data_IF_810590786388
#
_entry.id   IF_810590786388
#
_cell.length_a   1.000
_cell.length_b   1.000
_cell.length_c   1.000
_cell.angle_alpha   90.00
_cell.angle_beta   90.00
_cell.angle_gamma   90.00
#
_symmetry.space_group_name_H-M   'P 1'
#
loop_
_entity.id
_entity.type
_entity.pdbx_description
1 polymer ?
#
# COMPACT_ATOMS: atom_id res chain seq x y z
N UNK A 1 -11.28 -23.70 -3.72
CA UNK A 1 -10.88 -23.49 -2.27
C UNK A 1 -12.07 -23.44 -1.47
N UNK A 2 -13.18 -22.48 -1.84
CA UNK A 2 -14.42 -23.25 -1.55
C UNK A 2 -15.19 -24.65 -1.52
N UNK A 3 -15.08 -24.78 -2.45
CA UNK A 3 -15.55 -26.35 -2.42
C UNK A 3 -14.87 -27.55 -1.75
N UNK A 4 -13.82 -27.21 -1.16
CA UNK A 4 -12.76 -27.98 -0.84
C UNK A 4 -13.32 -27.97 0.72
N UNK A 5 -13.48 -27.10 1.36
CA UNK A 5 -13.92 -26.87 2.27
C UNK A 5 -15.56 -27.37 2.65
N UNK A 6 -16.09 -27.51 1.79
CA UNK A 6 -17.45 -28.17 2.40
C UNK A 6 -17.33 -29.21 1.78
N UNK A 7 -16.46 -30.00 1.50
CA UNK A 7 -16.22 -31.31 1.17
C UNK A 7 -15.72 -31.72 2.76
N UNK A 8 -14.59 -31.25 2.74
CA UNK A 8 -13.67 -31.69 3.82
C UNK A 8 -14.07 -31.11 5.64
N UNK A 9 -15.23 -30.38 5.62
CA UNK A 9 -16.13 -30.00 6.54
C UNK A 9 -17.85 -30.34 6.66
N UNK A 10 -18.32 -31.11 5.66
CA UNK A 10 -19.47 -31.42 5.91
C UNK A 10 -19.96 -32.63 6.74
N UNK A 11 -18.98 -33.29 7.49
CA UNK A 11 -19.28 -34.16 8.73
C UNK A 11 -20.45 -33.53 9.85
N UNK A 12 -19.75 -31.78 9.87
CA UNK A 12 -20.35 -31.06 11.22
C UNK A 12 -21.22 -30.23 10.44
N UNK A 13 -23.00 -30.48 10.55
CA UNK A 13 -23.75 -29.34 10.29
C UNK A 13 -23.51 -27.68 10.51
N UNK A 14 -23.37 -26.77 9.65
CA UNK A 14 -23.37 -25.57 10.29
C UNK A 14 -21.73 -25.35 10.09
N UNK A 15 -21.12 -25.75 9.80
CA UNK A 15 -19.47 -25.35 9.47
C UNK A 15 -19.06 -24.86 8.53
N UNK A 16 -19.40 -24.98 7.34
CA UNK A 16 -19.44 -24.71 6.25
C UNK A 16 -19.70 -23.24 6.12
N UNK A 17 -21.33 -23.18 6.57
CA UNK A 17 -21.51 -21.73 7.16
C UNK A 17 -20.95 -21.12 7.32
N UNK A 18 -20.50 -21.27 8.65
CA UNK A 18 -19.68 -20.47 9.50
C UNK A 18 -18.30 -19.70 8.71
N UNK A 19 -17.84 -20.88 8.16
CA UNK A 19 -16.49 -20.41 7.20
C UNK A 19 -17.01 -19.42 6.61
N UNK A 20 -17.95 -19.40 5.14
CA UNK A 20 -18.42 -18.64 4.29
C UNK A 20 -18.47 -16.91 5.04
N UNK A 21 -19.29 -17.27 6.41
CA UNK A 21 -19.96 -15.72 6.68
C UNK A 21 -18.33 -15.24 7.68
N UNK A 22 -17.59 -15.77 7.89
CA UNK A 22 -16.14 -15.55 8.33
C UNK A 22 -15.20 -15.17 7.21
N UNK A 23 -15.19 -15.17 5.84
CA UNK A 23 -14.61 -14.86 4.70
C UNK A 23 -15.39 -13.20 4.38
N UNK A 24 -16.85 -13.52 4.19
CA UNK A 24 -17.89 -12.66 3.88
C UNK A 24 -17.39 -11.65 5.16
N UNK A 25 -17.92 -11.41 6.02
CA UNK A 25 -17.51 -10.79 7.16
C UNK A 25 -16.14 -10.00 6.96
N UNK A 26 -15.25 -10.56 7.02
CA UNK A 26 -13.65 -9.90 7.11
C UNK A 26 -13.53 -9.43 5.57
N UNK A 27 -13.68 -9.74 4.63
CA UNK A 27 -13.99 -9.06 3.33
C UNK A 27 -14.60 -7.71 3.72
N UNK A 28 -16.02 -7.68 3.53
CA UNK A 28 -16.78 -6.44 3.98
C UNK A 28 -16.17 -5.54 4.78
N UNK A 29 -15.48 -6.11 6.19
CA UNK A 29 -14.58 -5.21 6.95
C UNK A 29 -13.77 -4.30 6.32
N UNK A 30 -12.89 -4.80 5.63
CA UNK A 30 -12.00 -4.38 5.00
C UNK A 30 -12.47 -3.34 3.90
N UNK A 31 -13.61 -3.99 3.02
CA UNK A 31 -13.80 -3.06 1.67
C UNK A 31 -15.01 -1.77 2.90
N UNK A 32 -15.26 -1.94 3.84
CA UNK A 32 -15.53 -0.67 4.66
C UNK A 32 -14.74 0.03 5.09
N UNK A 33 -13.98 -0.38 5.68
CA UNK A 33 -12.96 0.48 6.28
C UNK A 33 -12.01 1.65 5.06
N UNK A 34 -12.14 0.45 3.66
CA UNK A 34 -11.57 1.52 2.15
C UNK A 34 -12.03 2.48 2.29
N UNK A 35 -13.60 2.02 1.73
CA UNK A 35 -14.66 3.28 1.60
C UNK A 35 -14.65 4.48 2.44
N UNK A 36 -14.42 4.33 3.74
CA UNK A 36 -14.58 4.97 4.41
C UNK A 36 -13.63 6.02 4.91
N UNK A 37 -12.24 5.54 4.48
CA UNK A 37 -11.17 6.34 4.43
C UNK A 37 -11.03 7.14 3.19
N UNK A 38 -11.07 6.04 2.02
CA UNK A 38 -11.33 7.12 1.19
C UNK A 38 -12.16 8.09 0.86
N UNK A 39 -13.28 7.88 0.98
CA UNK A 39 -14.34 9.04 1.03
C UNK A 39 -13.94 10.64 2.37
N UNK A 40 -13.20 10.04 3.43
CA UNK A 40 -12.91 10.75 4.35
C UNK A 40 -11.60 12.14 3.44
N UNK A 41 -10.74 11.56 3.02
CA UNK A 41 -9.45 11.69 2.07
C UNK A 41 -10.26 12.82 1.13
N UNK A 42 -10.92 11.75 -0.04
CA UNK A 42 -12.15 12.69 -0.74
C UNK A 42 -12.65 14.13 -0.39
N UNK A 43 -13.08 14.16 0.89
CA UNK A 43 -13.92 15.36 1.37
C UNK A 43 -12.88 16.22 1.99
N UNK A 44 -11.99 15.60 2.91
CA UNK A 44 -10.72 16.96 3.48
C UNK A 44 -9.71 17.37 2.39
N UNK A 45 -9.12 16.10 1.67
CA UNK A 45 -8.13 16.54 1.04
C UNK A 45 -7.82 17.48 -0.23
N UNK A 46 -9.79 16.70 -1.14
CA UNK A 46 -9.97 17.32 -2.51
C UNK A 46 -11.39 18.52 -2.00
N UNK A 47 -12.15 18.31 -1.66
CA UNK A 47 -13.16 19.24 -1.67
C UNK A 47 -12.54 19.93 -0.62
N UNK A 48 -12.46 19.86 0.99
CA UNK A 48 -12.25 20.98 1.35
C UNK A 48 -10.96 21.79 1.02
N UNK A 49 -10.38 21.75 0.27
CA UNK A 49 -8.91 22.35 -0.51
C UNK A 49 -9.80 23.44 -1.68
N UNK A 50 -10.91 23.02 -1.94
CA UNK A 50 -11.42 23.91 -3.44
C UNK A 50 -12.74 24.20 -2.74
N UNK A 51 -13.69 23.76 -1.64
CA UNK A 51 -14.59 24.19 -1.46
C UNK A 51 -15.01 24.54 0.18
N UNK A 52 -15.66 25.39 0.60
CA UNK A 52 -16.06 25.08 2.20
C UNK A 52 -17.39 25.00 2.02
N UNK A 53 -17.12 23.20 2.77
CA UNK A 53 -18.75 22.52 2.98
C UNK A 53 -18.51 23.16 4.32
N UNK A 54 -20.52 23.26 4.38
CA UNK A 54 -20.99 23.33 5.47
C UNK A 54 -21.17 22.29 6.54
N UNK A 55 -20.74 22.23 7.61
CA UNK A 55 -20.71 21.15 8.34
C UNK A 55 -22.23 20.35 8.67
N UNK A 56 -23.14 20.92 8.15
CA UNK A 56 -24.56 20.07 8.43
C UNK A 56 -24.58 19.14 6.51
N UNK A 57 -23.86 19.26 5.72
CA UNK A 57 -24.01 18.71 4.64
C UNK A 57 -22.60 17.69 4.95
N UNK A 58 -21.23 17.81 5.15
CA UNK A 58 -20.31 17.02 5.42
C UNK A 58 -20.57 15.71 5.72
N UNK A 59 -21.51 15.07 6.49
CA UNK A 59 -21.78 13.71 6.64
C UNK A 59 -22.80 13.13 5.19
N UNK A 60 -23.17 13.67 4.88
CA UNK A 60 -23.91 13.53 3.56
C UNK A 60 -23.09 13.48 1.99
N UNK A 61 -22.38 14.25 2.50
CA UNK A 61 -21.40 13.85 1.23
C UNK A 61 -20.18 13.33 1.61
N UNK A 62 -19.92 12.44 2.58
CA UNK A 62 -19.22 11.52 2.80
C UNK A 62 -19.67 10.29 2.33
N UNK A 63 -20.93 10.08 2.92
CA UNK A 63 -21.61 8.99 2.58
C UNK A 63 -21.97 8.47 1.20
N UNK A 64 -22.13 9.49 0.30
CA UNK A 64 -22.42 9.67 -1.38
C UNK A 64 -21.21 9.01 -1.78
N UNK A 65 -19.70 10.02 -1.45
CA UNK A 65 -18.93 9.29 -1.94
C UNK A 65 -18.33 7.96 -1.68
N UNK A 66 -18.93 7.43 0.04
CA UNK A 66 -18.35 6.01 0.17
C UNK A 66 -19.40 4.86 -0.47
N UNK A 67 -20.57 5.41 -0.82
CA UNK A 67 -21.08 4.86 -2.16
C UNK A 67 -20.79 4.44 -3.36
N UNK A 68 -19.93 5.50 -4.05
CA UNK A 68 -19.84 5.78 -5.37
C UNK A 68 -18.18 5.15 -5.49
N UNK A 69 -17.32 5.19 -4.12
CA UNK A 69 -16.14 4.06 -4.36
C UNK A 69 -16.75 2.41 -3.72
N UNK A 70 -18.12 2.04 -3.69
CA UNK A 70 -18.66 1.12 -3.55
C UNK A 70 -18.81 0.53 -4.95
N UNK A 71 -19.51 0.93 -5.54
CA UNK A 71 -20.00 1.05 -6.94
C UNK A 71 -18.60 0.58 -7.89
N UNK A 72 -17.46 1.65 -7.37
CA UNK A 72 -16.07 1.35 -8.31
C UNK A 72 -15.66 0.35 -8.17
N UNK A 73 -15.76 -0.32 -6.74
CA UNK A 73 -15.10 -1.55 -6.23
C UNK A 73 -15.83 -2.83 -6.69
N UNK A 74 -17.49 -2.55 -7.39
CA UNK A 74 -18.15 -3.35 -7.58
C UNK A 74 -16.89 -3.70 -9.12
N UNK A 75 -17.46 -2.49 -9.96
CA UNK A 75 -16.99 -2.52 -11.27
C UNK A 75 -15.59 -3.45 -11.17
N UNK A 76 -14.84 -3.06 -10.26
CA UNK A 76 -13.35 -3.68 -10.83
C UNK A 76 -13.18 -5.20 -10.69
N UNK A 77 -14.50 -5.70 -9.70
CA UNK A 77 -14.44 -7.12 -9.28
C UNK A 77 -14.66 -7.93 -10.74
N UNK A 78 -15.51 -7.27 -11.55
CA UNK A 78 -15.25 -7.55 -12.89
C UNK A 78 -14.30 -7.51 -13.80
N UNK A 79 -13.74 -6.62 -13.70
CA UNK A 79 -12.49 -6.36 -14.22
C UNK A 79 -11.51 -7.54 -13.86
N UNK A 80 -11.48 -7.74 -12.44
CA UNK A 80 -10.57 -8.98 -11.72
C UNK A 80 -10.62 -10.05 -13.10
N UNK A 81 -11.60 -10.37 -13.10
CA UNK A 81 -11.80 -11.98 -13.82
C UNK A 81 -10.69 -12.44 -15.25
N UNK A 82 -10.80 -10.86 -15.57
CA UNK A 82 -9.56 -11.13 -16.67
C UNK A 82 -8.13 -10.66 -16.40
N UNK A 83 -7.42 -10.93 -15.16
CA UNK A 83 -6.51 -10.76 -14.78
C UNK A 83 -5.85 -12.04 -14.62
N UNK A 84 -5.22 -12.70 -14.76
CA UNK A 84 -4.76 -14.19 -15.18
C UNK A 84 -4.22 -14.57 -13.79
N UNK A 85 -3.75 -13.76 -13.00
CA UNK A 85 -3.29 -13.95 -11.21
C UNK A 85 -3.67 -12.77 -10.36
N UNK A 86 -5.08 -12.79 -9.87
CA UNK A 86 -5.48 -11.23 -9.35
C UNK A 86 -4.84 -11.49 -7.70
N UNK A 87 -4.22 -12.54 -7.17
CA UNK A 87 -3.89 -11.94 -5.72
C UNK A 87 -2.38 -11.33 -6.04
N UNK A 88 -1.77 -11.60 -7.46
CA UNK A 88 -0.64 -11.49 -7.79
C UNK A 88 -0.38 -9.99 -8.20
N UNK A 89 -1.40 -9.54 -9.00
CA UNK A 89 -1.49 -8.46 -9.41
C UNK A 89 -1.81 -7.69 -8.09
N UNK A 90 -2.69 -7.52 -6.88
CA UNK A 90 -3.24 -7.04 -5.90
C UNK A 90 -1.87 -6.99 -5.02
N UNK A 91 -0.85 -7.77 -4.99
CA UNK A 91 -0.16 -7.77 -4.25
C UNK A 91 1.95 -6.55 -4.66
N UNK A 92 1.32 -6.94 -6.37
CA UNK A 92 2.47 -6.12 -7.06
C UNK A 92 1.94 -4.91 -7.22
N UNK A 93 0.71 -4.03 -7.08
CA UNK A 93 0.19 -3.00 -6.69
C UNK A 93 0.32 -2.19 -5.41
N UNK A 94 0.55 -3.57 -3.87
CA UNK A 94 0.07 -2.88 -2.76
C UNK A 94 1.79 -2.72 -2.74
N UNK A 95 2.82 -3.55 -3.11
CA UNK A 95 3.97 -3.05 -3.10
C UNK A 95 4.58 -2.36 -3.86
N UNK A 96 4.67 -1.90 -5.31
CA UNK A 96 4.65 -0.62 -5.82
C UNK A 96 4.44 0.52 -5.38
N UNK A 97 3.27 0.57 -4.74
CA UNK A 97 3.11 2.21 -4.34
C UNK A 97 2.84 1.71 -3.11
N UNK A 98 2.99 0.85 -1.86
CA UNK A 98 3.55 0.63 -1.08
C UNK A 98 4.98 1.24 -0.42
N UNK A 99 5.96 0.77 -0.91
CA UNK A 99 6.84 0.85 -0.72
C UNK A 99 7.29 2.60 -0.87
N UNK A 100 7.18 2.83 -2.03
CA UNK A 100 8.08 4.25 -1.77
C UNK A 100 7.19 5.22 -0.27
N UNK A 101 5.62 4.82 -0.65
CA UNK A 101 5.32 5.78 0.52
C UNK A 101 5.62 5.54 2.28
N UNK A 102 6.21 4.16 2.18
CA UNK A 102 6.73 3.68 3.30
C UNK A 102 7.78 4.34 3.70
N UNK A 103 8.58 4.99 2.57
CA UNK A 103 9.83 5.32 2.38
C UNK A 103 10.02 7.12 2.67
N UNK A 104 8.76 7.56 1.96
CA UNK A 104 8.67 8.92 2.79
C UNK A 104 8.49 9.19 4.33
N UNK A 105 7.24 8.46 4.37
CA UNK A 105 7.04 8.26 6.03
C UNK A 105 7.75 8.27 7.09
N UNK A 106 8.99 7.22 6.74
CA UNK A 106 10.53 6.48 7.39
C UNK A 106 11.45 7.74 7.45
N UNK A 107 11.78 8.54 6.50
CA UNK A 107 12.35 9.83 6.17
C UNK A 107 11.79 10.80 6.75
N UNK A 108 10.32 11.38 6.90
CA UNK A 108 9.74 12.27 7.85
C UNK A 108 9.94 11.88 9.50
N UNK A 109 9.64 10.73 9.75
CA UNK A 109 9.34 10.71 11.23
C UNK A 109 11.12 10.78 11.72
N UNK A 110 12.24 10.04 11.22
CA UNK A 110 13.35 9.83 11.64
C UNK A 110 14.22 11.03 10.96
N UNK A 111 14.21 11.78 10.10
CA UNK A 111 15.47 12.84 9.75
C UNK A 111 14.87 14.31 9.74
N UNK A 112 15.33 15.15 10.41
CA UNK A 112 14.98 16.80 10.40
C UNK A 112 15.62 17.45 9.39
N UNK A 113 16.29 17.21 8.34
CA UNK A 113 16.52 17.50 7.16
C UNK A 113 15.79 17.21 6.19
N UNK A 114 15.00 16.37 5.98
CA UNK A 114 14.18 16.34 4.75
C UNK A 114 12.89 17.11 4.43
N UNK A 115 13.26 17.89 3.08
CA UNK A 115 12.84 18.93 2.44
C UNK A 115 11.96 18.66 1.33
N UNK A 116 10.66 19.14 1.92
CA UNK A 116 8.90 18.88 1.25
C UNK A 116 8.91 18.43 -0.40
N UNK A 117 10.06 19.48 -0.80
CA UNK A 117 10.27 19.45 -2.90
C UNK A 117 11.11 18.02 -2.76
N UNK A 118 11.74 17.97 -2.17
CA UNK A 118 13.05 16.45 -2.46
C UNK A 118 12.19 15.09 -1.99
N UNK A 119 11.25 15.32 -0.82
CA UNK A 119 10.76 14.08 -0.60
C UNK A 119 9.88 13.94 -1.57
N UNK A 120 8.67 14.65 -1.67
CA UNK A 120 8.01 14.71 -3.24
C UNK A 120 8.45 14.14 -4.52
N UNK A 121 9.55 14.59 -4.89
CA UNK A 121 10.25 14.43 -6.40
C UNK A 121 11.11 13.13 -5.63
N UNK A 122 11.36 12.53 -4.98
CA UNK A 122 12.01 11.16 -4.85
C UNK A 122 10.39 10.23 -4.75
N UNK A 123 9.63 10.30 -3.75
CA UNK A 123 8.28 9.90 -4.17
C UNK A 123 8.03 9.39 -5.35
N UNK A 124 7.48 10.41 -6.46
CA UNK A 124 7.11 10.33 -7.44
C UNK A 124 8.09 9.19 -8.37
N UNK A 125 10.01 9.84 -8.59
CA UNK A 125 10.78 8.86 -9.07
C UNK A 125 10.47 7.53 -8.70
N UNK A 126 10.59 6.93 -7.31
CA UNK A 126 10.41 5.88 -6.61
C UNK A 126 9.36 5.24 -6.86
N UNK A 127 7.86 5.91 -7.13
CA UNK A 127 6.68 5.30 -7.76
C UNK A 127 6.54 4.91 -9.46
N UNK A 128 7.43 5.84 -9.99
CA UNK A 128 7.44 5.40 -11.45
C UNK A 128 8.84 4.54 -11.59
N UNK A 129 9.78 3.69 -10.73
CA UNK A 129 10.86 3.28 -10.69
C UNK A 129 10.19 1.55 -10.63
N UNK A 130 9.27 1.56 -9.65
CA UNK A 130 8.68 0.25 -8.74
C UNK A 130 7.25 0.16 -9.89
N UNK A 131 7.27 1.39 -10.32
CA UNK A 131 5.56 0.82 -11.55
C UNK A 131 6.50 0.12 -12.77
N UNK A 132 7.49 0.87 -13.04
CA UNK A 132 8.59 0.80 -14.49
C UNK A 132 8.87 -1.09 -14.14
N UNK A 133 9.31 -1.30 -12.83
CA UNK A 133 9.53 -3.07 -12.34
C UNK A 133 8.71 -3.57 -12.77
N UNK A 134 7.34 -3.18 -12.51
CA UNK A 134 6.19 -4.18 -12.07
C UNK A 134 5.18 -4.35 -13.11
N UNK A 135 5.25 -3.25 -14.09
CA UNK A 135 4.29 -3.77 -15.65
C UNK A 135 5.30 -4.08 -16.35
N UNK A 136 6.81 -3.55 -16.55
CA UNK A 136 7.56 -3.61 -18.03
C UNK A 136 8.16 -5.35 -17.97
N UNK A 137 8.05 -5.34 -19.49
CA UNK A 137 8.60 -6.39 -19.79
C UNK A 137 9.64 -6.55 -20.70
N UNK A 138 9.76 -8.24 -21.24
CA UNK A 138 8.91 -8.98 -20.93
C UNK A 138 9.16 -10.02 -19.94
N UNK A 139 8.52 -10.96 -19.17
CA UNK A 139 8.71 -11.30 -18.16
C UNK A 139 8.54 -12.92 -18.16
N UNK A 140 9.29 -13.76 -17.20
CA UNK A 140 9.26 -15.15 -17.08
C UNK A 140 8.10 -15.81 -16.98
N UNK A 141 7.40 -16.77 -17.57
CA UNK A 141 6.03 -17.29 -17.21
C UNK A 141 6.15 -17.63 -15.57
N UNK A 142 4.53 -17.44 -15.46
CA UNK A 142 4.74 -18.21 -13.54
C UNK A 142 4.61 -19.75 -13.73
N UNK A 143 5.72 -20.11 -13.10
CA UNK A 143 5.81 -21.60 -12.77
C UNK A 143 4.83 -22.19 -11.39
N UNK A 144 3.78 -22.70 -12.57
CA UNK A 144 3.29 -23.33 -12.00
C UNK A 144 3.61 -24.65 -10.94
N UNK A 145 3.12 -25.41 -10.10
CA UNK A 145 3.27 -26.39 -9.05
C UNK A 145 2.90 -27.77 -9.86
N UNK A 146 4.06 -28.66 -10.53
CA UNK A 146 3.59 -29.70 -11.08
C UNK A 146 2.37 -30.61 -10.29
N UNK A 147 1.64 -30.59 -10.97
CA UNK A 147 0.02 -31.26 -10.19
C UNK A 147 0.37 -32.85 -10.76
N UNK A 148 0.76 -33.98 -9.78
CA UNK A 148 0.74 -35.06 -10.40
C UNK A 148 -0.70 -35.87 -10.54
N UNK A 149 -0.57 -36.31 -11.85
CA UNK A 149 -1.88 -37.17 -11.88
C UNK A 149 -1.41 -38.69 -11.49
N UNK A 150 -0.37 -39.28 -10.99
CA UNK A 150 -0.46 -40.71 -11.29
C UNK A 150 -1.79 -41.46 -9.89
N UNK A 151 -1.84 -42.07 -11.19
CA UNK A 151 -3.67 -43.08 -10.96
C UNK A 151 -5.15 -42.23 -10.93
N UNK A 152 -5.04 -41.09 -12.24
CA UNK A 152 -5.75 -40.89 -13.15
C UNK A 152 -6.28 -41.54 -14.29
N UNK A 153 -7.27 -42.32 -14.44
CA UNK A 153 -7.46 -42.97 -15.93
C UNK A 153 -7.32 -42.01 -17.35
N UNK A 154 -7.30 -40.69 -17.86
CA UNK A 154 -7.64 -40.23 -18.67
C UNK A 154 -6.36 -39.65 -19.10
N UNK A 155 -6.54 -39.63 -20.62
CA UNK A 155 -5.35 -39.35 -21.32
C UNK A 155 -5.33 -37.50 -21.27
N UNK A 156 -3.89 -37.40 -20.17
CA UNK A 156 -3.74 -35.85 -20.05
C UNK A 156 -2.76 -35.22 -21.09
N UNK A 157 -3.17 -34.48 -21.76
CA UNK A 157 -2.38 -33.56 -22.26
C UNK A 157 -1.31 -32.86 -21.50
N UNK A 158 -0.02 -33.21 -20.87
CA UNK A 158 0.42 -32.44 -20.11
C UNK A 158 1.22 -30.95 -20.68
N UNK A 159 0.79 -30.26 -20.04
CA UNK A 159 1.73 -29.11 -20.37
C UNK A 159 3.07 -29.02 -20.28
N UNK A 160 3.82 -28.80 -21.48
CA UNK A 160 4.61 -28.93 -21.41
C UNK A 160 6.07 -27.83 -20.64
N UNK A 161 6.86 -28.23 -19.50
CA UNK A 161 7.41 -27.31 -19.37
C UNK A 161 8.35 -26.36 -19.90
N UNK A 162 8.21 -25.38 -20.69
CA UNK A 162 8.70 -24.56 -21.56
C UNK A 162 9.84 -23.96 -20.79
N UNK A 163 10.82 -24.42 -21.18
CA UNK A 163 12.20 -24.62 -20.54
C UNK A 163 13.06 -22.88 -21.26
N UNK A 164 12.65 -21.69 -19.77
CA UNK A 164 12.83 -20.73 -20.41
C UNK A 164 14.09 -20.62 -19.78
N UNK A 165 15.13 -20.10 -21.21
CA UNK A 165 16.16 -19.49 -20.58
C UNK A 165 16.00 -18.24 -19.73
N UNK A 166 16.79 -18.36 -18.35
CA UNK A 166 16.56 -17.21 -18.08
C UNK A 166 17.33 -16.10 -18.45
N UNK A 167 18.16 -16.15 -19.05
CA UNK A 167 19.22 -15.11 -19.69
C UNK A 167 18.14 -13.97 -20.65
N UNK A 168 16.96 -14.66 -21.00
CA UNK A 168 16.43 -13.95 -22.43
C UNK A 168 15.50 -12.87 -21.60
N UNK A 169 15.53 -12.43 -20.10
CA UNK A 169 14.75 -11.86 -19.36
C UNK A 169 15.73 -10.89 -18.76
N UNK A 170 15.41 -9.48 -18.63
CA UNK A 170 16.26 -8.13 -17.85
C UNK A 170 16.40 -8.82 -16.59
N UNK A 171 16.96 -8.47 -16.03
CA UNK A 171 17.13 -8.93 -14.32
C UNK A 171 16.13 -8.62 -13.41
N UNK A 172 15.71 -7.52 -13.29
CA UNK A 172 14.90 -6.52 -12.55
C UNK A 172 13.33 -6.79 -12.93
N UNK A 173 13.32 -7.62 -14.17
CA UNK A 173 11.95 -8.30 -14.63
C UNK A 173 11.69 -9.50 -14.00
N UNK A 174 12.94 -10.70 -13.51
CA UNK A 174 13.03 -11.37 -13.29
C UNK A 174 13.07 -11.79 -11.82
N UNK A 175 13.25 -10.56 -10.42
CA UNK A 175 13.21 -10.41 -9.46
C UNK A 175 11.37 -10.27 -8.82
N UNK A 176 11.67 -11.34 -7.66
CA UNK A 176 9.84 -11.56 -7.08
C UNK A 176 8.94 -9.86 -6.51
N UNK A 177 7.88 -10.27 -7.32
CA UNK A 177 7.24 -9.07 -7.02
C UNK A 177 6.89 -8.36 -5.64
N UNK A 178 7.50 -9.15 -4.78
CA UNK A 178 7.78 -9.02 -3.18
C UNK A 178 8.49 -7.89 -2.97
N UNK A 179 9.94 -8.19 -4.19
CA UNK A 179 11.12 -7.04 -3.81
C UNK A 179 10.82 -5.63 -4.69
N UNK A 180 9.69 -5.35 -5.07
CA UNK A 180 9.11 -4.26 -5.37
C UNK A 180 9.23 -3.04 -4.06
N UNK A 181 8.56 -3.96 -3.24
CA UNK A 181 8.50 -2.79 -1.88
C UNK A 181 9.57 -2.12 -1.42
N UNK A 182 11.02 -3.13 -1.13
CA UNK A 182 11.96 -2.72 -0.21
C UNK A 182 12.90 -2.16 -1.85
N UNK A 183 12.81 -2.43 -2.65
CA UNK A 183 13.62 -1.79 -3.52
C UNK A 183 12.92 -0.03 -3.62
N UNK A 184 11.96 0.27 -3.48
CA UNK A 184 10.80 1.10 -3.90
C UNK A 184 11.46 2.01 -2.35
N UNK A 185 11.20 1.20 -0.93
CA UNK A 185 11.81 2.35 0.52
C UNK A 185 13.05 2.76 0.12
N UNK A 186 14.02 1.75 -0.04
CA UNK A 186 15.23 2.28 -0.38
C UNK A 186 15.82 3.01 -1.29
N UNK A 187 15.08 3.15 -2.64
CA UNK A 187 14.88 4.28 -3.91
C UNK A 187 14.71 5.73 -3.05
N UNK A 188 13.78 5.36 -2.21
CA UNK A 188 13.02 7.05 -1.81
C UNK A 188 13.60 7.52 -0.52
N UNK A 189 14.62 6.60 0.28
CA UNK A 189 15.73 7.20 1.38
C UNK A 189 16.73 7.51 0.60
N UNK A 190 17.15 6.81 -0.09
CA UNK A 190 18.74 7.30 -0.89
C UNK A 190 18.69 8.86 -1.87
N UNK A 191 17.11 8.61 -2.37
CA UNK A 191 17.35 9.94 -3.26
C UNK A 191 16.49 10.72 -2.09
N UNK A 192 15.90 11.24 -1.44
CA UNK A 192 15.15 12.13 -0.56
C UNK A 192 16.16 12.31 0.50
N UNK A 193 17.21 11.35 0.79
CA UNK A 193 18.49 12.41 1.50
C UNK A 193 19.07 12.78 0.90
N UNK A 194 19.79 12.12 -0.43
CA UNK A 194 20.77 12.90 -1.16
C UNK A 194 19.75 14.37 -2.01
N UNK A 195 18.93 14.65 -2.12
CA UNK A 195 18.00 15.80 -2.14
C UNK A 195 18.22 16.53 -1.55
N UNK A 196 17.78 16.11 -0.39
CA UNK A 196 17.24 17.45 0.85
C UNK A 196 18.50 17.86 1.35
N UNK A 197 19.85 17.10 1.39
CA UNK A 197 21.08 17.40 1.51
C UNK A 197 21.93 18.33 0.32
N UNK A 198 21.61 17.75 -0.10
CA UNK A 198 22.04 18.85 -1.72
C UNK A 198 21.33 20.17 -2.05
N UNK A 199 20.05 19.64 -2.10
CA UNK A 199 19.51 21.35 -2.21
C UNK A 199 18.74 21.62 -0.81
N UNK A 200 19.87 22.19 0.20
CA UNK A 200 19.42 22.46 1.80
C UNK A 200 18.11 24.48 1.46
N UNK A 201 17.33 23.60 0.86
CA UNK A 201 15.95 24.44 1.15
C UNK A 201 15.57 25.07 2.73
N UNK A 202 15.14 26.33 2.94
CA UNK A 202 14.06 26.41 4.06
C UNK A 202 13.16 25.61 4.15
N UNK A 203 13.58 25.26 5.72
CA UNK A 203 12.50 23.96 6.12
C UNK A 203 10.88 24.58 6.52
N UNK A 204 9.88 23.56 6.38
CA UNK A 204 8.77 23.89 6.68
C UNK A 204 8.24 25.08 8.05
N UNK A 205 9.28 24.44 8.74
CA UNK A 205 8.55 25.46 10.53
C UNK A 205 9.40 26.67 10.37
N UNK A 206 10.82 26.83 9.78
CA UNK A 206 11.02 27.85 9.16
C UNK A 206 9.88 29.26 8.12
N UNK A 207 9.63 28.61 7.46
CA UNK A 207 8.28 29.38 6.42
C UNK A 207 7.40 29.96 7.66
N UNK A 208 6.85 28.93 8.50
CA UNK A 208 6.15 29.25 9.53
C UNK A 208 6.44 30.45 11.02
N UNK A 209 7.68 30.29 10.69
CA UNK A 209 8.59 31.58 11.63
C UNK A 209 8.76 30.80 13.18
N UNK A 210 8.67 29.10 13.09
CA UNK A 210 9.37 29.06 14.22
C UNK A 210 10.64 28.06 14.35
N UNK A 211 11.54 28.62 15.07
CA UNK A 211 12.87 28.06 15.84
C UNK A 211 13.25 26.80 15.71
N UNK A 212 12.23 26.01 16.11
CA UNK A 212 12.37 24.48 15.62
C UNK A 212 11.16 23.49 15.46
N UNK A 213 11.62 22.63 15.22
CA UNK A 213 10.35 21.61 14.24
C UNK A 213 10.16 21.13 15.34
N UNK A 214 8.21 20.91 15.48
CA UNK A 214 7.88 20.26 16.63
C UNK A 214 7.72 18.71 17.03
N UNK A 215 8.19 18.73 17.79
CA UNK A 215 9.31 17.22 18.44
C UNK A 215 8.49 16.05 18.17
N UNK A 216 6.45 15.82 18.30
CA UNK A 216 5.40 15.10 18.40
C UNK A 216 5.37 14.71 16.66
N UNK A 217 6.06 15.73 15.96
CA UNK A 217 6.15 14.79 14.28
C UNK A 217 7.10 13.88 14.30
N UNK A 218 8.05 13.58 15.03
CA UNK A 218 8.94 12.59 15.08
C UNK A 218 9.32 11.48 16.20
N UNK A 219 10.07 10.37 15.73
CA UNK A 219 10.18 8.99 16.53
C UNK A 219 10.63 9.45 17.95
N UNK A 220 9.84 8.62 19.38
CA UNK A 220 10.51 9.06 20.41
C UNK A 220 12.20 9.56 20.63
N UNK A 221 12.85 8.25 20.31
CA UNK A 221 14.34 9.10 20.61
C UNK A 221 14.82 10.36 19.68
N UNK A 222 14.36 10.63 18.79
CA UNK A 222 14.38 11.81 17.91
C UNK A 222 14.22 13.14 18.64
N UNK A 223 12.40 13.10 18.91
CA UNK A 223 11.67 13.64 20.04
C UNK A 223 12.47 14.19 21.30
N UNK A 224 13.01 13.00 22.02
CA UNK A 224 13.40 13.18 23.36
C UNK A 224 14.82 14.04 23.05
N UNK A 225 15.87 13.82 22.04
CA UNK A 225 16.87 14.68 21.81
C UNK A 225 16.52 16.05 21.27
N UNK A 226 15.60 16.50 20.42
CA UNK A 226 15.02 17.40 20.06
C UNK A 226 14.59 18.58 21.50
N UNK A 227 13.52 18.00 22.31
CA UNK A 227 12.93 18.45 23.22
C UNK A 227 14.37 18.71 24.23
N UNK A 228 15.57 18.00 24.74
CA UNK A 228 16.69 17.65 25.59
C UNK A 228 17.56 19.08 24.97
N UNK A 229 17.32 19.50 23.60
CA UNK A 229 18.28 20.61 22.92
C UNK A 229 17.55 21.76 23.18
N UNK A 230 15.91 21.97 23.29
CA UNK A 230 15.17 23.06 22.92
C UNK A 230 14.64 23.15 24.95
N UNK A 231 14.87 22.57 25.40
CA UNK A 231 14.29 22.89 27.01
C UNK A 231 13.18 22.99 27.27
N UNK A 232 11.94 21.92 26.21
CA UNK A 232 10.70 21.78 25.94
C UNK A 232 10.64 20.43 27.18
N UNK A 233 10.21 20.65 27.98
CA UNK A 233 9.29 19.55 29.03
C UNK A 233 8.04 19.00 28.41
N UNK A 234 7.99 17.59 28.71
CA UNK A 234 7.01 16.91 27.98
C UNK A 234 5.61 17.52 28.39
N UNK A 235 4.60 17.80 27.11
CA UNK A 235 3.03 17.91 27.75
C UNK A 235 2.85 16.71 28.12
N UNK A 236 2.14 16.63 29.59
CA UNK A 236 2.11 15.62 30.43
C UNK A 236 0.29 15.41 29.69
N UNK A 237 0.49 13.69 29.44
CA UNK A 237 -0.42 13.32 28.65
C UNK A 237 -1.63 13.25 29.46
N UNK A 238 -3.02 14.00 29.62
CA UNK A 238 -3.91 13.74 31.11
C UNK A 238 -4.80 12.65 30.29
N UNK A 239 -4.63 11.67 30.89
CA UNK A 239 -5.36 9.90 30.24
C UNK A 239 -6.54 10.77 31.33
N UNK A 240 -7.79 11.09 30.35
CA UNK A 240 -8.96 10.92 30.72
C UNK A 240 -9.59 10.17 30.95
N UNK A 241 -9.71 9.18 31.99
CA UNK A 241 -10.60 8.22 32.41
C UNK A 241 -12.02 8.14 32.07
#
# INVERSE_FOLDING_TARGET
MPYYVVEAMGRVPGLAGLFVAGIFSASLSTISASCNALAAVTLHDYVGRWCKVPPSYAPWLTKLAACAYGLVFLALAFIAEYLGGVLQAALTIFGAVGGPLLGVFTLGMFTTYANERAVSMALLSGMAMTLWISFGGPRPPVTKLPLSVEGCGFNVTQAAVAATNPSDYFYLYRVSYMWTSPIGFIWVIVVGTAISLLWRQQQPWERQGRSHPDPELFTPPLASRLRARHEEKPAVQVTKE
#
